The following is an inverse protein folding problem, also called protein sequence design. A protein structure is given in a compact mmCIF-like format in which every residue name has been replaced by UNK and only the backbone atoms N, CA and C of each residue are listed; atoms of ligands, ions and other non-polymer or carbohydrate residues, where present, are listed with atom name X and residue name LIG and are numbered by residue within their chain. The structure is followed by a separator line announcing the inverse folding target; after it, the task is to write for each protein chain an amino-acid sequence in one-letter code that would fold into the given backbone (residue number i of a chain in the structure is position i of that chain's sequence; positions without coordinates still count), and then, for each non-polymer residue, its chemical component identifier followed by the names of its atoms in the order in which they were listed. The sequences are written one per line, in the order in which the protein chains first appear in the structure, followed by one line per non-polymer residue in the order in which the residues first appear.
data_IF_375533182413
#
_entry.id   IF_375533182413
#
_cell.length_a   1.000
_cell.length_b   1.000
_cell.length_c   1.000
_cell.angle_alpha   90.00
_cell.angle_beta   90.00
_cell.angle_gamma   90.00
#
_symmetry.space_group_name_H-M   'P 1'
#
loop_
_entity.id
_entity.type
_entity.pdbx_description
1 polymer ?
#
# COMPACT_ATOMS: atom_id res chain seq x y z
N UNK A 1 24.62 -11.06 8.88
CA UNK A 1 23.01 -11.11 8.14
C UNK A 1 23.43 -9.60 7.76
N UNK A 2 22.70 -8.96 6.86
CA UNK A 2 21.82 -7.79 6.85
C UNK A 2 21.01 -7.06 7.57
N UNK A 3 20.78 -6.15 8.23
CA UNK A 3 19.75 -5.52 9.22
C UNK A 3 18.33 -5.10 8.12
N UNK A 4 18.71 -5.22 6.95
CA UNK A 4 17.34 -5.07 5.77
C UNK A 4 16.52 -6.73 6.15
N UNK A 5 16.83 -7.68 6.17
CA UNK A 5 16.74 -9.01 5.62
C UNK A 5 15.97 -9.66 7.00
N UNK A 6 16.57 -8.71 8.30
CA UNK A 6 15.92 -9.10 9.77
C UNK A 6 14.53 -8.18 10.24
N UNK A 7 14.75 -6.78 9.28
CA UNK A 7 13.15 -6.60 9.19
C UNK A 7 12.48 -7.19 8.37
N UNK A 8 12.37 -7.55 7.42
CA UNK A 8 11.42 -8.10 6.22
C UNK A 8 10.63 -9.12 7.40
N UNK A 9 11.39 -9.90 8.26
CA UNK A 9 10.50 -11.24 9.19
C UNK A 9 9.74 -10.25 10.11
N UNK A 10 9.61 -9.13 10.60
CA UNK A 10 9.04 -7.69 11.16
C UNK A 10 7.69 -7.32 10.19
N UNK A 11 8.47 -6.74 9.16
CA UNK A 11 7.04 -6.90 8.34
C UNK A 11 6.23 -7.87 7.42
N UNK A 12 6.39 -9.21 7.20
CA UNK A 12 5.56 -10.60 7.48
C UNK A 12 4.78 -10.55 8.47
N UNK A 13 5.20 -10.28 10.30
CA UNK A 13 3.94 -10.31 11.08
C UNK A 13 2.70 -9.18 11.28
N UNK A 14 3.42 -7.84 10.24
CA UNK A 14 2.94 -6.73 10.57
C UNK A 14 1.74 -6.76 9.35
N UNK A 15 2.26 -7.74 8.13
CA UNK A 15 1.11 -8.05 7.15
C UNK A 15 0.38 -9.16 7.78
N UNK A 16 0.28 -10.12 8.52
CA UNK A 16 -0.39 -11.27 9.18
C UNK A 16 -1.62 -10.18 10.19
N UNK A 17 -0.76 -8.78 10.66
CA UNK A 17 -1.72 -8.67 11.44
C UNK A 17 -2.87 -7.34 10.92
N UNK A 18 -2.32 -6.84 9.79
CA UNK A 18 -2.78 -5.86 8.35
C UNK A 18 -4.59 -6.87 7.54
N UNK A 19 -3.49 -8.10 7.92
CA UNK A 19 -5.02 -9.08 7.06
C UNK A 19 -5.76 -10.03 7.62
N UNK A 20 -5.17 -9.61 9.41
CA UNK A 20 -6.37 -10.07 10.23
C UNK A 20 -7.17 -8.80 10.73
N UNK A 21 -6.67 -7.75 10.96
CA UNK A 21 -7.84 -6.75 10.91
C UNK A 21 -8.89 -6.37 9.86
N UNK A 22 -8.09 -6.88 8.24
CA UNK A 22 -8.87 -7.14 7.29
C UNK A 22 -9.97 -7.31 7.31
N UNK A 23 -9.78 -8.62 7.66
CA UNK A 23 -10.76 -9.79 7.86
C UNK A 23 -11.84 -9.51 9.16
N UNK A 24 -11.61 -9.19 9.86
CA UNK A 24 -12.43 -8.27 11.30
C UNK A 24 -13.22 -7.64 10.87
N UNK A 25 -12.84 -6.36 9.85
CA UNK A 25 -13.33 -5.20 9.55
C UNK A 25 -14.32 -5.89 8.35
N UNK A 26 -14.22 -6.81 7.56
CA UNK A 26 -14.76 -7.70 6.49
C UNK A 26 -16.40 -8.14 7.33
N UNK A 27 -16.36 -8.83 8.30
CA UNK A 27 -17.04 -9.54 9.65
C UNK A 27 -18.36 -8.47 9.79
N UNK A 28 -17.24 -7.00 10.78
CA UNK A 28 -18.25 -6.12 10.98
C UNK A 28 -18.91 -5.35 10.07
N UNK A 29 -18.54 -5.23 8.66
CA UNK A 29 -19.30 -4.40 7.65
C UNK A 29 -20.53 -5.39 7.30
N UNK A 30 -20.25 -6.89 7.58
CA UNK A 30 -21.44 -7.61 6.98
C UNK A 30 -22.25 -8.14 7.91
N UNK A 31 -22.13 -7.85 9.30
CA UNK A 31 -22.91 -7.25 9.98
C UNK A 31 -23.79 -6.21 10.34
N UNK A 32 -22.81 -4.75 9.65
CA UNK A 32 -24.30 -3.62 9.97
C UNK A 32 -25.17 -3.65 8.51
N UNK A 33 -24.42 -4.45 7.40
CA UNK A 33 -25.29 -4.26 6.43
C UNK A 33 -26.37 -5.32 6.51
N UNK A 34 -26.51 -6.54 7.40
CA UNK A 34 -27.04 -7.26 7.69
C UNK A 34 -28.25 -6.68 8.66
N UNK A 35 -27.48 -5.85 9.79
CA UNK A 35 -28.82 -5.17 10.77
C UNK A 35 -29.41 -3.75 10.19
N UNK A 36 -28.94 -3.32 9.17
CA UNK A 36 -29.27 -2.77 7.94
C UNK A 36 -30.71 -2.67 7.25
N UNK A 37 -30.31 -4.21 6.59
CA UNK A 37 -30.81 -4.74 5.73
C UNK A 37 -32.59 -4.74 6.45
N UNK A 38 -32.56 -5.34 7.77
CA UNK A 38 -33.49 -6.08 8.39
C UNK A 38 -34.20 -4.63 8.98
N UNK A 39 -33.85 -3.75 9.50
CA UNK A 39 -34.25 -2.67 9.33
C UNK A 39 -35.36 -1.73 8.00
N UNK A 40 -34.45 -1.93 7.11
CA UNK A 40 -35.09 -1.40 6.15
C UNK A 40 -36.62 -2.05 5.82
N UNK A 41 -36.51 -3.84 6.15
CA UNK A 41 -37.77 -4.58 6.00
C UNK A 41 -38.61 -4.18 6.64
N UNK A 42 -38.24 -4.29 8.32
CA UNK A 42 -39.23 -3.59 8.88
C UNK A 42 -39.82 -2.69 8.56
N UNK A 43 -38.96 -1.56 7.94
CA UNK A 43 -39.61 -0.11 7.54
C UNK A 43 -40.99 -0.27 6.41
N UNK A 44 -40.12 -0.86 5.60
CA UNK A 44 -41.06 -1.31 4.33
C UNK A 44 -42.49 -2.35 4.91
N UNK A 45 -42.37 -3.11 5.65
CA UNK A 45 -43.47 -3.86 6.32
C UNK A 45 -44.55 -2.68 6.81
N UNK A 46 -43.97 -2.12 7.92
CA UNK A 46 -44.80 -1.26 8.44
C UNK A 46 -45.42 -0.35 7.68
N UNK A 47 -44.81 0.01 6.49
CA UNK A 47 -45.80 1.40 5.44
C UNK A 47 -46.40 0.13 4.75
N UNK A 48 -46.14 -0.95 3.75
CA UNK A 48 -47.16 -1.83 3.39
C UNK A 48 -48.42 -2.03 4.41
N UNK A 49 -48.42 -2.46 5.58
CA UNK A 49 -49.28 -2.29 6.64
C UNK A 49 -50.20 -1.65 6.67
N UNK A 50 -49.74 -0.07 7.06
CA UNK A 50 -50.59 0.97 6.95
C UNK A 50 -50.98 1.25 6.05
N UNK A 51 -50.98 0.96 4.80
CA UNK A 51 -51.16 0.85 3.51
C UNK A 51 -52.38 0.23 3.12
N UNK A 52 -52.13 -1.16 3.58
CA UNK A 52 -53.41 -2.09 3.50
C UNK A 52 -54.43 -1.78 4.27
N UNK A 53 -54.35 -1.14 5.98
CA UNK A 53 -55.40 -0.70 6.67
C UNK A 53 -56.19 0.66 6.02
N UNK A 54 -55.43 1.72 5.17
CA UNK A 54 -55.75 2.95 4.60
C UNK A 54 -56.86 2.39 3.48
N UNK A 55 -56.27 1.11 2.51
CA UNK A 55 -57.32 0.52 1.64
C UNK A 55 -58.45 0.04 2.21
N UNK A 56 -58.62 -0.90 3.13
CA UNK A 56 -59.71 -1.76 4.08
C UNK A 56 -60.62 -0.77 4.70
N UNK A 57 -60.38 0.67 4.90
CA UNK A 57 -61.13 1.37 5.49
C UNK A 57 -62.33 2.26 4.71
N UNK A 58 -62.92 1.84 3.64
CA UNK A 58 -63.41 2.14 2.73
C UNK A 58 -64.97 1.29 3.73
N UNK A 59 -65.40 1.50 4.52
CA UNK A 59 -66.83 0.93 5.20
C UNK A 59 -66.71 1.36 6.69
N UNK A 60 -67.51 0.77 7.35
CA UNK A 60 -67.79 0.80 8.64
C UNK A 60 -66.82 -0.07 9.43
N UNK A 61 -65.88 0.34 10.08
CA UNK A 61 -64.78 -0.07 10.57
C UNK A 61 -65.16 -0.73 12.11
N UNK A 62 -64.57 -2.06 12.24
CA UNK A 62 -64.78 -2.57 13.55
C UNK A 62 -63.73 -1.86 14.82
N UNK A 63 -64.28 -1.41 15.66
CA UNK A 63 -63.51 -0.53 16.88
C UNK A 63 -62.37 -1.44 17.16
N UNK A 64 -62.89 -2.40 17.44
CA UNK A 64 -61.29 -4.05 18.11
C UNK A 64 -60.80 -4.29 16.71
N UNK A 65 -60.88 -4.27 15.31
CA UNK A 65 -60.00 -4.16 14.77
C UNK A 65 -58.96 -2.89 14.57
N UNK A 66 -59.57 -1.49 15.27
CA UNK A 66 -59.05 -0.25 15.05
C UNK A 66 -57.98 -0.59 16.38
N UNK A 67 -58.58 -1.15 17.64
CA UNK A 67 -57.51 -1.29 18.71
C UNK A 67 -56.21 -2.07 18.54
N UNK A 68 -56.78 -3.47 17.84
CA UNK A 68 -55.58 -4.51 17.70
C UNK A 68 -54.81 -3.84 16.95
N UNK A 69 -55.10 -3.05 15.69
CA UNK A 69 -53.74 -2.75 14.79
C UNK A 69 -53.26 -1.45 15.13
N UNK A 70 -53.74 -0.53 16.16
CA UNK A 70 -52.80 0.69 17.06
C UNK A 70 -51.62 -0.80 18.19
N UNK A 71 -52.37 -1.41 18.25
CA UNK A 71 -51.41 -2.02 19.57
C UNK A 71 -50.29 -2.88 18.87
N UNK A 72 -50.40 -3.50 17.47
CA UNK A 72 -49.52 -4.38 16.39
C UNK A 72 -48.91 -2.89 15.98
N UNK A 73 -49.16 -2.00 15.46
CA UNK A 73 -48.21 -0.78 15.26
C UNK A 73 -47.21 -0.57 16.45
N UNK A 74 -47.59 -0.11 17.52
CA UNK A 74 -46.75 -0.08 18.26
C UNK A 74 -45.85 -0.90 19.04
N UNK A 75 -46.42 -2.14 19.08
CA UNK A 75 -45.37 -3.05 18.93
C UNK A 75 -43.95 -3.04 17.99
N UNK A 76 -44.27 -3.42 16.72
CA UNK A 76 -43.37 -2.86 15.68
C UNK A 76 -42.47 -1.89 15.70
N UNK A 77 -43.17 -0.88 16.34
CA UNK A 77 -41.87 0.67 16.73
C UNK A 77 -41.38 0.29 17.62
N UNK A 78 -41.37 -0.43 18.80
CA UNK A 78 -40.60 -0.87 19.46
C UNK A 78 -39.38 -1.50 18.96
N UNK A 79 -39.96 -2.82 17.83
CA UNK A 79 -39.20 -3.39 17.41
C UNK A 79 -38.26 -2.77 16.29
N UNK A 80 -38.44 -2.08 16.00
CA UNK A 80 -37.96 -1.01 14.72
C UNK A 80 -36.34 -0.27 15.87
N UNK A 81 -37.24 0.75 16.61
CA UNK A 81 -36.49 1.35 17.89
C UNK A 81 -34.80 0.04 17.90
N UNK A 82 -35.16 -1.34 18.60
CA UNK A 82 -34.65 -2.06 19.40
C UNK A 82 -33.35 -2.33 17.89
N UNK A 83 -33.87 -2.78 16.71
CA UNK A 83 -33.05 -2.88 15.44
C UNK A 83 -32.27 -1.99 14.80
N UNK A 84 -32.79 -0.53 15.28
CA UNK A 84 -31.48 0.65 14.86
C UNK A 84 -30.71 0.54 16.32
N UNK A 85 -30.91 0.46 17.27
CA UNK A 85 -29.88 0.28 18.44
C UNK A 85 -29.06 -0.74 18.18
N UNK A 86 -28.81 -1.75 17.40
CA UNK A 86 -28.48 -2.65 16.71
C UNK A 86 -27.22 -2.44 15.70
N UNK A 87 -28.16 -1.75 14.87
CA UNK A 87 -27.15 -1.40 13.57
C UNK A 87 -26.60 0.04 14.30
N UNK A 88 -26.90 0.59 15.29
CA UNK A 88 -26.20 1.94 15.27
C UNK A 88 -24.67 1.36 16.12
N UNK A 89 -24.70 0.23 16.51
CA UNK A 89 -23.74 -0.41 17.66
C UNK A 89 -23.14 -1.64 16.62
N UNK A 90 -23.25 -1.78 15.15
CA UNK A 90 -22.45 -2.38 14.74
C UNK A 90 -22.22 -1.52 13.74
N UNK A 91 -22.52 -0.80 13.13
CA UNK A 91 -21.77 0.47 12.59
C UNK A 91 -21.00 1.31 13.39
N UNK A 92 -20.96 1.45 14.45
CA UNK A 92 -19.90 1.29 15.55
C UNK A 92 -18.70 0.97 16.12
N UNK A 93 -19.11 -0.47 15.65
CA UNK A 93 -18.09 -1.94 16.01
C UNK A 93 -17.14 -1.76 14.43
N UNK A 94 -17.94 -1.61 13.48
CA UNK A 94 -16.97 -1.30 11.88
C UNK A 94 -16.28 -0.22 11.69
N UNK A 95 -16.76 0.59 12.36
CA UNK A 95 -15.94 2.33 12.30
C UNK A 95 -14.75 1.87 13.14
N UNK A 96 -14.43 1.41 14.35
CA UNK A 96 -13.27 1.07 15.29
C UNK A 96 -12.61 -0.32 14.79
N UNK A 97 -13.46 -1.42 14.05
CA UNK A 97 -12.32 -2.07 13.22
C UNK A 97 -12.04 -1.49 12.06
N UNK A 98 -12.62 -0.38 11.40
CA UNK A 98 -12.04 0.26 10.23
C UNK A 98 -10.56 1.37 10.54
N UNK A 99 -10.66 1.85 11.42
CA UNK A 99 -9.75 2.43 12.28
C UNK A 99 -8.85 1.68 12.47
N UNK A 100 -8.83 0.51 13.61
CA UNK A 100 -7.50 -0.53 13.39
C UNK A 100 -6.50 -0.78 11.87
N UNK A 101 -8.28 -1.41 11.40
CA UNK A 101 -7.05 -2.06 10.00
C UNK A 101 -6.37 -0.44 9.68
N UNK A 102 -6.75 0.67 9.67
CA UNK A 102 -6.15 1.76 8.86
C UNK A 102 -5.06 2.26 9.44
N UNK A 103 -4.80 1.67 11.09
CA UNK A 103 -3.37 1.69 11.75
C UNK A 103 -2.72 0.58 11.39
N UNK A 104 -3.09 -0.32 11.30
CA UNK A 104 -2.16 -1.56 10.64
C UNK A 104 -1.53 -1.92 9.24
N UNK A 105 -2.77 -0.96 8.43
CA UNK A 105 -1.72 -0.57 6.90
C UNK A 105 -1.20 0.77 7.25
N UNK A 106 -1.17 1.53 7.41
CA UNK A 106 0.16 2.34 8.04
C UNK A 106 1.23 2.17 8.51
N UNK A 107 1.09 1.54 9.42
CA UNK A 107 2.91 0.43 10.09
C UNK A 107 3.46 -0.21 9.44
N UNK A 108 2.65 -1.06 8.69
CA UNK A 108 2.91 -1.46 7.14
C UNK A 108 3.53 -0.90 6.15
N UNK A 109 2.79 -0.21 6.07
CA UNK A 109 3.64 0.94 5.00
C UNK A 109 5.05 2.15 5.42
N UNK A 110 4.76 2.23 6.58
CA UNK A 110 5.85 2.82 7.01
C UNK A 110 6.86 2.46 7.31
N UNK A 111 6.94 1.14 7.59
CA UNK A 111 7.98 -0.25 7.97
C UNK A 111 8.61 -0.87 6.69
N UNK A 112 7.86 -0.69 5.55
CA UNK A 112 8.14 -1.37 4.06
C UNK A 112 9.43 -0.15 3.82
N UNK A 113 8.82 1.25 3.52
CA UNK A 113 9.92 2.37 3.45
C UNK A 113 11.59 2.81 3.98
N UNK A 114 10.70 2.04 5.17
CA UNK A 114 12.47 2.17 6.46
C UNK A 114 13.16 0.76 5.83
N UNK A 115 12.47 -0.33 5.30
CA UNK A 115 13.34 -1.27 5.10
C UNK A 115 13.93 -1.18 3.87
N UNK A 116 13.07 -0.37 3.06
CA UNK A 116 13.80 0.15 1.39
C UNK A 116 14.74 1.40 1.41
N UNK A 117 14.53 1.78 2.82
CA UNK A 117 15.82 2.77 2.77
C UNK A 117 16.95 1.90 3.51
N UNK A 118 16.88 1.01 4.21
CA UNK A 118 17.93 0.45 5.04
C UNK A 118 18.22 -0.08 3.75
N UNK A 119 17.86 -0.70 2.94
CA UNK A 119 18.79 -1.70 1.42
C UNK A 119 18.84 -0.70 0.97
N UNK A 120 18.76 0.80 0.61
CA UNK A 120 19.43 1.63 -0.18
C UNK A 120 20.83 2.03 0.35
N UNK A 121 21.17 2.25 1.62
CA UNK A 121 22.13 1.95 2.56
C UNK A 121 23.19 1.34 2.36
N UNK A 122 22.62 -0.06 2.50
CA UNK A 122 23.24 -1.65 2.62
C UNK A 122 24.18 -1.26 1.21
N UNK A 123 23.16 -0.97 0.18
CA UNK A 123 24.17 -1.17 -1.31
C UNK A 123 24.78 -0.32 -1.32
N UNK A 124 24.94 1.04 -1.36
CA UNK A 124 25.98 2.03 -1.03
C UNK A 124 27.13 1.72 -0.22
N UNK A 125 26.63 1.52 0.93
CA UNK A 125 28.57 1.04 2.00
C UNK A 125 28.72 -0.27 1.08
N UNK A 126 28.36 -1.38 -0.08
CA UNK A 126 28.90 -2.10 -0.71
C UNK A 126 29.58 -2.02 -1.64
N UNK A 127 28.63 -0.72 -2.46
CA UNK A 127 29.32 -0.04 -4.07
C UNK A 127 30.49 0.20 -3.49
N UNK A 128 30.45 1.23 -2.53
CA UNK A 128 31.74 2.10 -1.52
C UNK A 128 32.82 0.55 -1.28
N UNK A 129 32.66 -0.14 -0.62
CA UNK A 129 33.82 -1.24 -0.56
C UNK A 129 34.10 -2.06 -1.76
N UNK A 130 33.43 -2.01 -2.88
CA UNK A 130 34.08 -2.77 -4.20
C UNK A 130 34.98 -1.51 -4.68
N UNK A 131 34.56 -0.08 -4.49
CA UNK A 131 35.36 0.80 -5.31
C UNK A 131 36.30 0.62 -4.85
N UNK A 132 36.86 0.48 -3.46
CA UNK A 132 38.08 0.58 -2.68
C UNK A 132 39.02 -0.38 -3.02
N UNK A 133 38.60 -1.63 -3.05
CA UNK A 133 38.83 -2.84 -3.46
C UNK A 133 39.66 -3.17 -4.88
N UNK A 134 38.87 -2.36 -5.90
CA UNK A 134 39.05 -2.16 -6.89
C UNK A 134 40.09 -1.19 -7.73
N UNK A 135 39.82 -0.01 -6.88
CA UNK A 135 41.25 0.72 -6.84
C UNK A 135 42.38 0.45 -5.84
N UNK A 136 42.58 -0.33 -5.13
CA UNK A 136 43.51 -1.07 -4.50
C UNK A 136 44.65 -2.44 -5.55
N UNK A 137 43.12 -3.08 -5.95
CA UNK A 137 43.54 -3.98 -7.16
C UNK A 137 44.54 -3.00 -8.51
N UNK A 138 43.91 -2.28 -8.72
CA UNK A 138 44.34 -1.13 -9.66
C UNK A 138 45.95 -0.66 -9.18
N UNK A 139 45.89 0.04 -8.01
CA UNK A 139 47.06 0.12 -7.35
C UNK A 139 48.32 -0.88 -7.86
N UNK A 140 47.85 -1.64 -6.57
CA UNK A 140 49.06 -2.88 -6.93
C UNK A 140 49.52 -3.40 -8.53
N UNK A 141 48.66 -3.80 -9.12
CA UNK A 141 49.06 -3.65 -10.73
C UNK A 141 49.57 -2.47 -11.31
N UNK A 142 49.53 -1.41 -10.76
CA UNK A 142 50.52 -0.02 -11.80
C UNK A 142 51.77 -0.83 -10.41
N UNK A 143 52.10 -0.66 -9.42
CA UNK A 143 53.15 -1.15 -8.44
C UNK A 143 53.88 -1.96 -9.46
N UNK A 144 53.17 -2.96 -9.27
CA UNK A 144 53.87 -3.90 -10.22
C UNK A 144 54.61 -4.21 -11.88
N UNK A 145 53.50 -3.45 -12.45
CA UNK A 145 54.00 -2.49 -13.47
C UNK A 145 55.17 -1.87 -13.60
N UNK A 146 55.11 -0.99 -12.67
CA UNK A 146 56.63 -0.07 -12.44
C UNK A 146 57.81 -1.16 -12.02
N UNK A 147 57.90 -1.78 -11.28
CA UNK A 147 59.00 -2.68 -10.56
C UNK A 147 59.45 -3.42 -11.50
N UNK A 148 58.66 -3.99 -12.25
CA UNK A 148 58.80 -4.90 -13.44
C UNK A 148 59.50 -4.22 -14.67
N UNK A 149 58.77 -2.83 -15.18
CA UNK A 149 60.03 -2.33 -15.65
C UNK A 149 61.36 -1.52 -15.61
N UNK A 150 61.91 -1.80 -13.65
CA UNK A 150 63.20 -1.49 -13.55
C UNK A 150 64.28 -2.82 -13.82
N UNK A 151 63.92 -4.07 -14.03
CA UNK A 151 64.66 -5.21 -13.87
C UNK A 151 64.97 -5.47 -15.25
N UNK A 152 64.86 -4.49 -16.16
CA UNK A 152 64.97 -5.17 -17.42
C UNK A 152 66.19 -3.77 -17.83
N UNK A 153 66.89 -3.15 -17.09
CA UNK A 153 68.25 -2.35 -17.84
C UNK A 153 69.21 -2.65 -16.98
N UNK A 154 69.61 -3.84 -17.92
CA UNK A 154 71.16 -3.89 -17.59
C UNK A 154 71.91 -3.13 -19.03
N UNK A 155 73.24 -2.90 -17.98
CA UNK A 155 73.82 -1.76 -19.25
C UNK A 155 73.79 -1.84 -20.60
N UNK A 156 73.69 -0.95 -21.29
CA UNK A 156 74.27 -0.92 -22.79
C UNK A 156 73.05 -0.58 -23.80
N UNK A 157 71.87 0.63 -23.50
CA UNK A 157 71.88 1.32 -24.97
C UNK A 157 70.34 2.48 -24.46
N UNK A 158 71.44 3.50 -23.48
CA UNK A 158 69.84 4.70 -23.93
C UNK A 158 70.58 5.39 -25.38
N UNK A 159 69.62 5.00 -25.97
CA UNK A 159 69.13 5.85 -27.06
C UNK A 159 67.70 5.75 -27.57
N UNK A 160 67.15 6.93 -27.25
CA UNK A 160 65.85 7.27 -28.57
C UNK A 160 64.54 6.49 -28.42
N UNK A 161 63.13 6.80 -27.63
CA UNK A 161 62.43 7.75 -28.66
C UNK A 161 61.72 7.98 -27.86
N UNK A 162 61.06 8.95 -27.68
CA UNK A 162 59.59 9.63 -27.20
C UNK A 162 58.90 9.47 -28.71
N UNK A 163 57.62 8.96 -28.51
CA UNK A 163 56.83 8.84 -29.13
C UNK A 163 55.41 7.92 -28.78
N UNK A 164 54.85 9.50 -28.24
CA UNK A 164 53.37 9.08 -28.57
C UNK A 164 52.36 8.35 -27.67
N UNK A 165 52.04 8.83 -26.74
CA UNK A 165 50.56 8.06 -26.34
C UNK A 165 49.42 9.24 -26.13
N UNK A 166 48.73 9.30 -26.84
CA UNK A 166 47.07 11.00 -27.31
C UNK A 166 46.36 10.73 -25.79
N UNK A 167 46.69 11.15 -24.89
CA UNK A 167 46.04 11.83 -23.83
C UNK A 167 44.42 11.91 -24.64
N UNK A 168 43.66 11.53 -24.12
CA UNK A 168 42.22 12.06 -24.29
C UNK A 168 42.35 13.16 -23.62
N UNK A 169 41.10 14.06 -24.76
CA UNK A 169 40.97 15.63 -23.96
C UNK A 169 40.19 15.76 -22.96
N UNK A 170 40.29 16.47 -22.04
CA UNK A 170 39.75 16.91 -21.09
C UNK A 170 37.70 17.88 -21.71
N UNK A 171 37.15 16.90 -21.39
CA UNK A 171 36.17 17.91 -21.83
C UNK A 171 35.37 18.27 -20.61
N UNK A 172 35.47 19.80 -20.98
CA UNK A 172 35.16 20.99 -19.55
C UNK A 172 33.44 20.89 -19.97
N UNK A 173 32.59 20.73 -18.83
CA UNK A 173 31.40 20.78 -18.93
C UNK A 173 30.84 22.58 -19.43
N UNK A 174 30.33 22.58 -20.56
CA UNK A 174 29.84 24.31 -21.18
C UNK A 174 27.89 23.77 -20.35
N UNK A 175 27.33 25.06 -19.40
CA UNK A 175 26.12 25.12 -19.16
C UNK A 175 25.05 25.00 -19.77
N UNK A 176 24.04 24.25 -19.37
CA UNK A 176 22.91 24.27 -19.39
C UNK A 176 22.31 25.37 -21.17
N UNK A 177 21.59 23.79 -22.10
CA UNK A 177 19.86 24.22 -22.52
C UNK A 177 19.71 22.90 -23.04
N UNK A 178 18.49 22.00 -21.37
CA UNK A 178 17.34 22.84 -22.28
C UNK A 178 17.11 22.67 -23.30
N UNK A 179 16.30 21.30 -23.78
CA UNK A 179 14.52 21.31 -24.18
C UNK A 179 14.18 19.90 -24.65
N UNK A 180 13.47 19.43 -23.50
CA UNK A 180 11.96 18.71 -23.95
C UNK A 180 12.18 17.39 -25.47
N UNK A 181 11.32 16.51 -24.78
CA UNK A 181 10.43 15.67 -25.34
C UNK A 181 10.74 14.63 -26.82
N UNK A 182 11.04 14.00 -26.11
CA UNK A 182 10.15 12.58 -27.34
C UNK A 182 10.57 11.48 -26.85
N UNK A 183 10.10 10.17 -25.80
CA UNK A 183 9.40 9.46 -26.08
C UNK A 183 8.46 8.61 -24.82
N UNK A 184 7.54 9.17 -24.84
CA UNK A 184 6.23 8.74 -24.13
C UNK A 184 5.52 8.68 -24.95
N UNK A 185 5.04 7.83 -25.53
CA UNK A 185 3.37 7.29 -26.28
C UNK A 185 3.73 6.02 -26.84
N UNK A 186 3.90 5.04 -26.34
CA UNK A 186 2.87 3.69 -27.03
C UNK A 186 2.00 3.45 -26.32
N UNK A 187 1.01 4.28 -26.14
CA UNK A 187 -0.48 3.78 -25.47
C UNK A 187 -1.12 3.11 -26.68
N UNK A 188 -2.09 2.07 -27.02
CA UNK A 188 -2.95 1.66 -25.78
C UNK A 188 -3.17 0.42 -26.13
N UNK A 189 -4.30 -0.80 -26.01
CA UNK A 189 -5.33 -0.50 -24.64
C UNK A 189 -5.40 -2.03 -24.26
N UNK A 190 -6.03 -1.67 -23.12
CA UNK A 190 -7.15 -2.96 -23.20
C UNK A 190 -6.95 -3.31 -20.83
N UNK A 191 -8.02 -2.19 -20.23
CA UNK A 191 -9.10 -2.24 -19.57
C UNK A 191 -8.56 -3.56 -18.36
N UNK A 192 -8.46 -2.59 -17.16
CA UNK A 192 -9.66 -1.92 -16.41
C UNK A 192 -10.80 -2.83 -16.35
N UNK A 193 -10.71 -4.05 -15.64
CA UNK A 193 -12.24 -4.28 -14.80
C UNK A 193 -11.33 -5.54 -13.41
N UNK A 194 -11.37 -5.12 -12.34
CA UNK A 194 -11.40 -5.80 -11.33
C UNK A 194 -12.29 -4.72 -10.37
N UNK A 195 -13.65 -4.93 -10.62
CA UNK A 195 -14.68 -4.56 -8.82
C UNK A 195 -13.85 -5.80 -7.73
N UNK A 196 -13.66 -5.66 -6.45
CA UNK A 196 -14.21 -6.51 -5.48
C UNK A 196 -14.33 -4.96 -4.43
#
# INVERSE_FOLDING_TARGET
MLRSRRLEVVLTLEERKEQEALERMGEARKLAEQQREQVNNLNQYQQEYRDQIRNSQQGVVDVRRLQSWQAFIAQLDQVIVQQQKQLDQAEKVFDARRAEWQQAYERKRGMEKYIETCRQQEQREQDLSEQKLADEAAGRAFVRRRDKGCKTLDSDQCNLVVLGYPYPKKIRPEPGRSSYKETLRRFGNADSDTSW
#
